data_IF_619464597581
#
_entry.id   IF_619464597581
#
_cell.length_a   1.000
_cell.length_b   1.000
_cell.length_c   1.000
_cell.angle_alpha   90.00
_cell.angle_beta   90.00
_cell.angle_gamma   90.00
#
_symmetry.space_group_name_H-M   'P 1'
#
loop_
_entity.id
_entity.type
_entity.pdbx_description
1 polymer ?
#
# COMPACT_ATOMS: atom_id res chain seq x y z
N UNK A 1 15.57 -9.21 4.83
CA UNK A 1 14.42 -8.72 4.34
C UNK A 1 14.50 -8.04 3.24
N UNK A 2 14.44 -9.03 2.18
CA UNK A 2 13.98 -8.85 0.53
C UNK A 2 12.46 -8.22 0.00
N UNK A 3 12.90 -6.76 -0.16
CA UNK A 3 11.56 -6.49 -0.98
C UNK A 3 11.58 -7.19 -2.18
N UNK A 4 10.26 -7.98 -2.40
CA UNK A 4 10.20 -8.58 -3.38
C UNK A 4 9.69 -7.53 -4.47
N UNK A 5 10.24 -7.41 -5.14
CA UNK A 5 10.08 -6.57 -6.83
C UNK A 5 8.15 -6.28 -6.61
N UNK A 6 7.99 -4.98 -6.95
CA UNK A 6 6.33 -4.37 -7.30
C UNK A 6 6.20 -5.35 -8.61
N UNK A 7 5.07 -6.04 -8.30
CA UNK A 7 4.60 -7.07 -9.32
C UNK A 7 4.04 -6.45 -10.67
N UNK A 8 3.22 -5.48 -9.98
CA UNK A 8 2.55 -4.25 -11.01
C UNK A 8 2.44 -2.93 -10.16
N UNK A 9 2.42 -2.01 -11.15
CA UNK A 9 1.86 -0.92 -11.12
C UNK A 9 1.59 0.08 -12.46
N UNK A 10 0.39 0.97 -12.09
CA UNK A 10 -0.43 1.60 -13.31
C UNK A 10 1.07 2.62 -13.38
N UNK A 11 1.58 2.22 -15.07
CA UNK A 11 2.56 3.61 -15.45
C UNK A 11 1.56 4.93 -15.52
N UNK A 12 0.16 4.92 -15.84
CA UNK A 12 -0.34 6.16 -16.21
C UNK A 12 -0.01 7.04 -14.95
N UNK A 13 0.06 8.45 -15.00
CA UNK A 13 -0.21 9.48 -14.02
C UNK A 13 -1.53 9.68 -13.68
N UNK A 14 -1.94 9.60 -12.49
CA UNK A 14 -2.55 9.96 -11.77
C UNK A 14 -3.44 11.27 -12.23
N UNK A 15 -4.68 10.78 -12.78
CA UNK A 15 -5.77 12.04 -13.18
C UNK A 15 -6.54 12.82 -11.67
N UNK A 16 -5.76 14.08 -11.82
CA UNK A 16 -6.98 14.88 -10.78
C UNK A 16 -8.37 14.89 -11.04
N UNK A 17 -9.44 14.67 -9.53
CA UNK A 17 -9.95 14.57 -9.62
C UNK A 17 -10.79 12.72 -9.59
N UNK A 18 -9.60 12.27 -10.14
CA UNK A 18 -10.04 10.70 -10.06
C UNK A 18 -9.54 9.80 -8.52
N UNK A 19 -10.02 8.47 -9.37
CA UNK A 19 -9.59 7.59 -8.22
C UNK A 19 -8.42 6.70 -8.62
N UNK A 20 -7.46 7.40 -7.36
CA UNK A 20 -5.72 6.81 -7.90
C UNK A 20 -5.83 5.26 -6.78
N UNK A 21 -5.43 4.31 -7.78
CA UNK A 21 -5.37 2.49 -7.17
C UNK A 21 -4.20 2.44 -7.02
N UNK A 22 -3.45 2.05 -5.74
CA UNK A 22 -1.72 1.70 -5.71
C UNK A 22 -2.40 0.40 -5.00
N UNK A 23 -1.47 -0.68 -5.71
CA UNK A 23 -1.93 -2.03 -5.18
C UNK A 23 -0.27 -2.72 -4.92
N UNK A 24 0.15 -3.17 -3.56
CA UNK A 24 1.62 -4.07 -3.89
C UNK A 24 1.00 -5.78 -3.12
N UNK A 25 1.95 -6.67 -4.11
CA UNK A 25 1.76 -7.73 -3.59
C UNK A 25 2.93 -8.41 -3.12
N UNK A 26 3.19 -8.68 -1.42
CA UNK A 26 4.44 -9.46 -0.54
C UNK A 26 3.61 -10.65 -0.68
N UNK A 27 5.12 -11.64 -0.55
CA UNK A 27 4.67 -12.75 -0.06
C UNK A 27 5.44 -13.27 1.57
N UNK A 28 4.55 -13.47 2.18
CA UNK A 28 5.19 -13.92 3.82
C UNK A 28 4.07 -14.36 4.26
N UNK A 29 4.49 -14.93 6.04
CA UNK A 29 3.80 -15.01 6.96
C UNK A 29 2.52 -14.83 7.18
N UNK A 30 1.51 -15.73 7.65
CA UNK A 30 0.08 -15.23 7.84
C UNK A 30 0.10 -13.80 8.73
N UNK A 31 0.90 -13.59 9.72
CA UNK A 31 0.89 -12.58 10.84
C UNK A 31 1.73 -11.42 10.11
N UNK A 32 2.03 -11.02 8.86
CA UNK A 32 2.38 -10.48 8.14
C UNK A 32 1.32 -8.61 8.15
N UNK A 33 1.95 -8.11 8.25
CA UNK A 33 1.16 -6.48 8.30
C UNK A 33 1.54 -5.78 7.30
N UNK A 34 0.71 -4.97 6.80
CA UNK A 34 1.21 -3.94 5.90
C UNK A 34 1.33 -2.24 6.15
N UNK A 35 1.81 -1.51 5.79
CA UNK A 35 1.60 -0.27 6.12
C UNK A 35 2.17 0.57 5.03
N UNK A 36 1.75 1.50 4.39
CA UNK A 36 1.91 2.42 3.39
C UNK A 36 2.56 4.17 3.94
N UNK A 37 3.86 3.93 3.26
CA UNK A 37 4.47 5.63 3.31
C UNK A 37 4.52 6.17 2.41
N UNK A 38 4.22 7.63 2.23
CA UNK A 38 4.37 8.56 1.68
C UNK A 38 5.47 9.39 1.48
N UNK A 39 6.44 9.50 0.74
CA UNK A 39 7.56 10.43 1.04
C UNK A 39 8.56 9.82 1.99
N UNK A 40 8.52 9.15 2.56
CA UNK A 40 9.16 8.51 3.93
C UNK A 40 8.07 8.87 5.38
N UNK A 41 6.91 9.17 5.08
CA UNK A 41 5.79 9.27 5.90
C UNK A 41 4.55 8.39 6.30
N UNK A 42 4.07 7.82 7.35
CA UNK A 42 3.14 6.92 7.58
C UNK A 42 1.80 7.45 6.78
N UNK A 43 0.88 6.68 5.77
CA UNK A 43 0.18 7.14 5.33
C UNK A 43 -0.89 6.66 6.40
N UNK A 44 -1.42 7.52 7.14
CA UNK A 44 -2.96 6.89 8.23
C UNK A 44 -4.46 7.55 7.24
N UNK A 45 -4.69 6.29 6.89
CA UNK A 45 -5.70 6.42 6.21
C UNK A 45 -7.13 6.55 7.07
N UNK A 46 -6.91 5.88 8.50
CA UNK A 46 -8.24 6.40 9.81
C UNK A 46 -8.09 7.33 10.28
N UNK A 47 -6.72 8.35 9.47
CA UNK A 47 -6.68 10.08 10.49
C UNK A 47 -7.07 10.64 9.02
N UNK A 48 -6.09 10.17 8.20
CA UNK A 48 -6.50 11.65 6.70
C UNK A 48 -7.68 11.88 6.84
N UNK A 49 -8.24 13.20 6.67
CA UNK A 49 -9.43 14.16 6.01
C UNK A 49 -9.56 13.73 4.48
N UNK A 50 -8.64 13.10 4.02
CA UNK A 50 -8.41 12.03 2.72
C UNK A 50 -9.62 11.01 2.45
N UNK A 51 -10.57 11.31 1.75
CA UNK A 51 -11.07 10.04 1.05
C UNK A 51 -10.11 9.27 0.80
N UNK A 52 -9.23 8.33 1.51
CA UNK A 52 -8.43 7.11 1.41
C UNK A 52 -9.07 5.80 2.38
N UNK A 53 -8.94 4.61 1.76
CA UNK A 53 -8.68 3.48 2.14
C UNK A 53 -8.29 2.61 1.76
N UNK A 54 -7.58 1.56 2.88
CA UNK A 54 -6.79 0.26 2.57
C UNK A 54 -7.96 -0.60 2.75
N UNK A 55 -7.57 -1.36 1.00
CA UNK A 55 -8.06 -2.84 1.23
C UNK A 55 -7.22 -4.32 1.32
N UNK A 56 -7.47 -4.90 2.27
CA UNK A 56 -6.30 -6.23 2.25
C UNK A 56 -6.72 -7.17 1.52
N UNK A 57 -6.48 -7.63 0.69
CA UNK A 57 -6.69 -9.20 -0.10
C UNK A 57 -5.75 -10.33 1.02
N UNK A 58 -6.59 -11.33 1.87
CA UNK A 58 -5.76 -12.09 2.56
C UNK A 58 -5.54 -13.22 1.29
N UNK A 59 -4.33 -13.79 1.43
CA UNK A 59 -3.55 -15.48 1.09
C UNK A 59 -4.32 -15.77 -0.31
N UNK A 60 -3.62 -15.10 -1.35
CA UNK A 60 -3.83 -16.15 -2.81
C UNK A 60 -2.70 -17.21 -2.77
N UNK A 61 -3.13 -18.02 -3.78
CA UNK A 61 -2.24 -19.21 -3.97
C UNK A 61 -0.30 -18.76 -3.92
N UNK A 62 -0.10 -19.36 -2.97
CA UNK A 62 1.84 -19.38 -3.01
C UNK A 62 1.90 -18.48 -1.76
N UNK A 63 0.54 -18.55 -0.67
CA UNK A 63 1.43 -17.26 0.55
C UNK A 63 1.60 -15.63 0.09
N UNK A 64 1.11 -15.46 -1.20
CA UNK A 64 1.31 -13.99 -1.40
C UNK A 64 -0.22 -13.26 -0.93
N UNK A 65 0.00 -11.83 -0.26
CA UNK A 65 -0.86 -11.22 0.05
C UNK A 65 -0.77 -10.06 0.05
N UNK A 66 -1.91 -9.16 -0.66
CA UNK A 66 -1.59 -7.74 -1.56
C UNK A 66 -2.42 -6.73 -0.59
N UNK A 67 -1.99 -5.72 -0.55
CA UNK A 67 -2.53 -4.58 0.19
C UNK A 67 -2.75 -3.22 -1.06
N UNK A 68 -4.02 -2.83 -0.92
CA UNK A 68 -4.24 -1.97 -1.99
C UNK A 68 -4.90 -0.59 -1.19
N UNK A 69 -4.39 0.69 -1.79
CA UNK A 69 -4.56 1.90 -1.08
C UNK A 69 -5.41 2.59 -2.04
N UNK A 70 -6.36 3.00 -2.19
CA UNK A 70 -7.37 3.96 -3.52
C UNK A 70 -7.65 5.43 -2.55
N UNK A 71 -7.29 6.39 -3.21
CA UNK A 71 -7.15 8.05 -2.52
C UNK A 71 -8.27 8.34 -3.72
N UNK A 72 -9.29 8.60 -3.51
CA UNK A 72 -10.67 9.26 -4.07
C UNK A 72 -10.21 10.93 -4.07
N UNK A 73 -10.63 11.39 -5.46
CA UNK A 73 -10.17 12.69 -5.59
C UNK A 73 -9.09 13.17 -5.50
N UNK A 74 -8.09 12.67 -6.47
CA UNK A 74 -6.72 13.05 -6.25
C UNK A 74 -6.52 14.38 -6.72
N UNK A 75 -5.52 14.98 -5.97
CA UNK A 75 -5.16 16.16 -6.59
C UNK A 75 -3.05 16.16 -6.01
N UNK A 76 -2.93 17.50 -6.38
CA UNK A 76 -1.15 17.11 -6.49
C UNK A 76 -0.57 17.42 -5.41
N UNK A 77 -1.23 17.41 -4.21
CA UNK A 77 -0.70 17.64 -2.53
C UNK A 77 -0.51 15.60 -2.48
N UNK A 78 -1.22 15.04 -3.64
CA UNK A 78 -0.96 13.02 -3.51
C UNK A 78 -0.09 12.55 -4.26
N UNK A 79 0.57 13.73 -5.22
CA UNK A 79 2.36 13.69 -5.57
C UNK A 79 3.16 13.19 -4.79
N UNK A 80 3.88 11.82 -4.85
CA UNK A 80 4.91 11.63 -4.25
C UNK A 80 5.36 10.06 -4.36
N UNK A 81 6.36 9.58 -3.55
CA UNK A 81 6.72 7.84 -3.48
C UNK A 81 6.20 7.57 -2.59
N UNK A 82 5.08 6.68 -2.85
CA UNK A 82 4.77 5.18 -2.28
C UNK A 82 5.34 4.38 -2.16
N UNK A 83 5.42 3.63 -1.07
CA UNK A 83 5.93 2.71 -0.60
C UNK A 83 5.42 1.54 0.15
N UNK A 84 4.77 0.62 0.01
CA UNK A 84 4.60 -0.72 0.98
C UNK A 84 5.15 -1.11 1.61
N UNK A 85 5.29 -1.31 2.96
CA UNK A 85 6.16 -2.04 3.83
C UNK A 85 5.65 -2.87 4.80
N UNK A 86 6.37 -4.17 4.91
CA UNK A 86 5.85 -5.19 5.62
C UNK A 86 6.43 -5.48 6.63
N UNK A 87 5.40 -6.21 7.37
CA UNK A 87 6.12 -6.21 9.01
C UNK A 87 5.58 -7.64 9.50
N UNK A 88 6.67 -8.68 10.17
CA UNK A 88 5.89 -9.86 10.97
C UNK A 88 5.47 -9.11 12.01
N UNK A 89 4.42 -9.38 12.55
CA UNK A 89 4.22 -9.09 13.72
C UNK A 89 4.40 -10.32 14.79
N UNK A 90 5.28 -10.47 15.85
CA UNK A 90 6.00 -11.70 16.39
C UNK A 90 7.39 -11.29 16.97
N UNK A 91 8.13 -11.02 16.17
CA UNK A 91 9.62 -10.82 16.81
C UNK A 91 9.61 -10.00 18.19
N UNK A 92 9.12 -9.97 19.42
CA UNK A 92 9.78 -9.69 20.59
C UNK A 92 11.34 -10.52 20.43
N UNK A 93 12.74 -9.63 20.29
CA UNK A 93 13.56 -9.97 21.47
C UNK A 93 13.40 -10.07 22.92
#
# INVERSE_FOLDING_TARGET
>A
MKLQYVENYDKKPAVEGKLLTLACTARGSSNMSFKWYKDGYLVNVSVSDRNAWEVRIPRTMNDKQMSVLNIDGVTVYDKGKYILCTFIRGVRK
#
